data_IF_837223473864
#
_entry.id   IF_837223473864
#
_cell.length_a   1.000
_cell.length_b   1.000
_cell.length_c   1.000
_cell.angle_alpha   90.00
_cell.angle_beta   90.00
_cell.angle_gamma   90.00
#
_symmetry.space_group_name_H-M   'P 1'
#
loop_
_entity.id
_entity.type
_entity.pdbx_description
1 polymer ?
#
# COMPACT_ATOMS: atom_id res chain seq x y z
N UNK A 1 16.13 52.30 -25.43
CA UNK A 1 16.56 51.74 -24.66
C UNK A 1 15.33 50.69 -23.29
N UNK A 2 14.47 51.27 -23.14
CA UNK A 2 13.09 51.11 -21.80
C UNK A 2 12.40 49.84 -22.76
N UNK A 3 11.98 50.27 -23.96
CA UNK A 3 10.97 48.92 -24.73
C UNK A 3 11.82 47.56 -24.73
N UNK A 4 12.91 47.74 -24.91
CA UNK A 4 14.03 46.50 -25.19
C UNK A 4 14.03 45.70 -23.74
N UNK A 5 14.30 46.57 -22.83
CA UNK A 5 14.59 46.29 -21.36
C UNK A 5 12.97 45.46 -20.91
N UNK A 6 12.18 46.61 -21.08
CA UNK A 6 10.75 45.75 -20.62
C UNK A 6 10.64 44.72 -21.65
N UNK A 7 10.67 44.25 -23.11
CA UNK A 7 10.01 42.91 -23.91
C UNK A 7 11.48 41.93 -22.90
N UNK A 8 12.39 41.82 -22.64
CA UNK A 8 12.97 41.24 -21.53
C UNK A 8 12.60 40.72 -20.73
N UNK A 9 12.19 41.27 -19.90
CA UNK A 9 11.72 41.14 -18.79
C UNK A 9 10.50 40.26 -18.59
N UNK A 10 10.14 40.49 -19.87
CA UNK A 10 8.22 39.92 -19.64
C UNK A 10 8.85 38.70 -20.44
N UNK A 11 9.82 38.48 -21.16
CA UNK A 11 10.49 36.89 -21.42
C UNK A 11 10.40 36.11 -20.22
N UNK A 12 11.14 36.87 -19.49
CA UNK A 12 11.63 36.12 -18.23
C UNK A 12 10.98 35.91 -17.43
N UNK A 13 10.14 36.74 -17.36
CA UNK A 13 8.41 36.41 -16.29
C UNK A 13 7.86 35.41 -16.44
N UNK A 14 7.40 35.24 -18.07
CA UNK A 14 7.32 34.37 -19.02
C UNK A 14 7.91 32.86 -18.69
N UNK A 15 8.98 32.62 -19.11
CA UNK A 15 9.98 31.67 -19.10
C UNK A 15 10.03 31.24 -16.83
N UNK A 16 9.59 32.23 -16.36
CA UNK A 16 9.39 31.82 -14.82
C UNK A 16 8.31 31.23 -14.33
N UNK A 17 7.35 31.76 -14.99
CA UNK A 17 6.31 31.23 -14.80
C UNK A 17 5.78 29.57 -15.87
N UNK A 18 6.38 29.42 -16.79
CA UNK A 18 6.53 28.17 -17.16
C UNK A 18 6.83 27.28 -16.37
N UNK A 19 7.80 27.66 -15.68
CA UNK A 19 8.87 26.78 -14.63
C UNK A 19 8.05 27.01 -13.51
N UNK A 20 7.82 27.29 -12.80
CA UNK A 20 6.19 27.75 -11.89
C UNK A 20 5.54 26.46 -11.88
N UNK A 21 4.71 26.77 -12.95
CA UNK A 21 3.55 25.59 -13.38
C UNK A 21 3.85 24.91 -13.49
N UNK A 22 5.14 24.03 -14.52
CA UNK A 22 5.31 22.29 -14.44
C UNK A 22 6.30 22.17 -13.27
N UNK A 23 6.92 22.84 -12.19
CA UNK A 23 6.99 22.84 -10.63
C UNK A 23 5.68 21.95 -10.02
N UNK A 24 4.70 22.94 -9.75
CA UNK A 24 3.39 22.71 -8.96
C UNK A 24 3.14 21.57 -9.83
N UNK A 25 2.45 21.30 -11.91
CA UNK A 25 2.57 20.17 -12.11
C UNK A 25 3.03 18.84 -11.54
N UNK A 26 4.23 18.81 -11.01
CA UNK A 26 5.01 18.00 -10.43
C UNK A 26 4.68 17.55 -8.90
N UNK A 27 4.49 18.48 -8.29
CA UNK A 27 4.26 18.44 -6.93
C UNK A 27 2.55 17.78 -6.80
N UNK A 28 1.82 18.59 -7.62
CA UNK A 28 0.31 18.02 -7.57
C UNK A 28 0.43 16.70 -7.98
N UNK A 29 1.26 16.35 -9.13
CA UNK A 29 0.83 14.52 -9.40
C UNK A 29 1.88 14.17 -8.36
N UNK A 30 2.62 13.89 -7.59
CA UNK A 30 3.73 13.46 -6.87
C UNK A 30 2.74 13.12 -5.09
N UNK A 31 1.60 14.59 -4.90
CA UNK A 31 0.84 14.60 -4.23
C UNK A 31 -0.48 13.41 -4.55
N UNK A 32 -0.69 12.99 -5.94
CA UNK A 32 -1.51 12.27 -6.95
C UNK A 32 -2.64 12.87 -6.58
N UNK A 33 -2.47 14.21 -6.73
CA UNK A 33 -3.94 14.90 -7.60
C UNK A 33 -4.85 14.76 -8.29
N UNK A 34 -3.88 13.51 -9.53
CA UNK A 34 -4.43 12.81 -10.51
C UNK A 34 -4.92 11.92 -11.02
N UNK A 35 -4.57 11.44 -9.03
CA UNK A 35 -5.08 9.49 -8.75
C UNK A 35 -6.47 9.24 -9.04
N UNK A 36 -6.70 8.37 -9.33
CA UNK A 36 -7.95 7.51 -9.51
C UNK A 36 -8.30 7.46 -7.32
N UNK A 37 -9.22 8.06 -6.85
CA UNK A 37 -9.91 7.75 -5.63
C UNK A 37 -10.84 6.81 -5.95
N UNK A 38 -11.22 5.88 -5.03
CA UNK A 38 -12.02 4.85 -4.71
C UNK A 38 -13.12 4.82 -3.82
N UNK A 39 -13.94 4.33 -4.17
CA UNK A 39 -15.53 4.57 -3.34
C UNK A 39 -15.36 3.35 -2.44
N UNK A 40 -16.10 3.50 -0.74
CA UNK A 40 -16.85 2.10 -0.38
C UNK A 40 -17.58 1.32 -0.95
N UNK A 41 -18.12 1.67 -1.98
CA UNK A 41 -18.85 0.61 -3.03
C UNK A 41 -17.80 -0.05 -3.56
N UNK A 42 -17.06 0.62 -4.26
CA UNK A 42 -16.06 0.34 -5.68
C UNK A 42 -15.03 -0.80 -4.81
N UNK A 43 -14.31 -0.35 -3.53
CA UNK A 43 -13.95 -1.82 -2.88
C UNK A 43 -14.64 -2.83 -2.60
N UNK A 44 -15.91 -2.48 -1.81
CA UNK A 44 -16.96 -3.79 -1.67
C UNK A 44 -17.15 -4.74 -2.80
N UNK A 45 -17.20 -3.76 -4.10
CA UNK A 45 -17.62 -4.53 -5.26
C UNK A 45 -16.79 -5.14 -5.36
N UNK A 46 -15.40 -5.25 -5.62
CA UNK A 46 -14.11 -5.60 -6.12
C UNK A 46 -13.81 -6.42 -5.13
N UNK A 47 -13.74 -6.49 -3.78
CA UNK A 47 -14.11 -7.54 -2.68
C UNK A 47 -14.61 -8.84 -2.65
N UNK A 48 -15.88 -8.61 -3.64
CA UNK A 48 -16.98 -9.56 -3.81
C UNK A 48 -17.18 -10.38 -4.75
N UNK A 49 -16.16 -9.43 -6.00
CA UNK A 49 -16.02 -10.10 -6.95
C UNK A 49 -14.65 -11.19 -7.12
N UNK A 50 -14.14 -10.22 -6.54
CA UNK A 50 -12.15 -11.43 -5.91
C UNK A 50 -12.08 -11.93 -4.38
N UNK A 51 -13.48 -12.98 -4.29
CA UNK A 51 -13.48 -12.76 -2.76
C UNK A 51 -12.48 -14.43 -2.62
N UNK A 52 -12.72 -15.06 -3.93
CA UNK A 52 -12.52 -16.57 -4.00
C UNK A 52 -10.63 -16.21 -4.30
N UNK A 53 -9.86 -15.74 -5.06
CA UNK A 53 -8.62 -15.38 -5.48
C UNK A 53 -8.14 -14.45 -3.84
N UNK A 54 -9.05 -13.20 -3.17
CA UNK A 54 -8.32 -12.71 -1.68
C UNK A 54 -8.02 -14.08 -0.57
N UNK A 55 -8.94 -14.62 -0.46
CA UNK A 55 -8.89 -15.74 0.02
C UNK A 55 -7.43 -16.89 0.20
N UNK A 56 -7.59 -17.29 -1.46
CA UNK A 56 -6.22 -18.03 -1.83
C UNK A 56 -5.16 -17.36 -1.84
N UNK A 57 -4.96 -15.88 -1.73
CA UNK A 57 -3.89 -15.23 -1.33
C UNK A 57 -3.81 -15.57 -0.02
N UNK A 58 -4.27 -15.06 1.13
CA UNK A 58 -4.29 -14.70 1.85
C UNK A 58 -4.30 -16.16 2.62
N UNK A 59 -4.64 -16.96 2.44
CA UNK A 59 -4.57 -18.64 2.49
C UNK A 59 -2.83 -19.07 2.02
N UNK A 60 -2.25 -19.03 0.97
CA UNK A 60 -1.32 -18.92 0.57
C UNK A 60 -0.09 -17.63 1.88
N UNK A 61 -0.06 -16.47 1.74
CA UNK A 61 0.80 -16.02 2.71
C UNK A 61 0.67 -16.32 3.93
N UNK A 62 -0.36 -16.58 4.60
CA UNK A 62 -0.24 -17.45 5.88
C UNK A 62 0.48 -18.79 5.97
N UNK A 63 0.61 -19.80 4.90
CA UNK A 63 1.12 -20.47 4.56
C UNK A 63 2.98 -20.65 4.77
N UNK A 64 3.50 -19.53 3.72
CA UNK A 64 4.55 -19.08 3.43
C UNK A 64 5.33 -18.14 4.57
N UNK A 65 4.42 -17.60 5.30
CA UNK A 65 5.13 -16.24 6.36
C UNK A 65 5.40 -17.59 7.67
N UNK A 66 6.54 -17.48 8.12
CA UNK A 66 7.27 -18.31 9.64
C UNK A 66 5.90 -17.73 10.70
N UNK A 67 5.64 -18.54 11.28
CA UNK A 67 5.19 -18.13 12.29
C UNK A 67 5.47 -16.94 13.63
N UNK A 68 6.96 -16.99 13.48
CA UNK A 68 7.81 -16.13 14.35
C UNK A 68 8.22 -14.67 13.85
N UNK A 69 7.72 -14.66 12.19
CA UNK A 69 8.18 -13.03 11.41
C UNK A 69 6.79 -12.77 10.91
N UNK A 70 7.07 -11.38 11.12
CA UNK A 70 6.28 -10.26 10.19
C UNK A 70 6.54 -10.20 9.18
N UNK A 71 5.95 -9.84 8.17
CA UNK A 71 6.24 -9.81 6.80
C UNK A 71 4.98 -8.85 5.95
N UNK A 72 6.04 -7.66 5.60
CA UNK A 72 4.80 -7.36 4.61
C UNK A 72 5.38 -6.82 3.39
N UNK A 73 4.70 -6.76 2.07
CA UNK A 73 5.54 -6.79 0.65
C UNK A 73 4.44 -5.94 -0.32
N UNK A 74 4.98 -5.06 -1.02
CA UNK A 74 4.16 -4.46 -1.92
C UNK A 74 5.00 -4.53 -3.18
N UNK A 75 4.23 -4.52 -4.56
CA UNK A 75 5.06 -4.96 -5.85
C UNK A 75 4.28 -3.67 -6.50
N UNK A 76 5.76 -2.88 -7.48
CA UNK A 76 4.86 -2.33 -7.90
C UNK A 76 4.90 -2.77 -9.33
N UNK A 77 5.91 -3.43 -10.18
CA UNK A 77 5.35 -4.40 -10.79
C UNK A 77 6.37 -5.78 -11.09
N UNK A 78 6.93 -6.49 -12.18
CA UNK A 78 6.97 -7.54 -11.91
C UNK A 78 8.52 -7.96 -11.68
N UNK A 79 9.51 -6.55 -11.71
CA UNK A 79 10.81 -6.55 -11.35
C UNK A 79 10.87 -6.04 -9.69
N UNK A 80 9.92 -5.21 -9.46
CA UNK A 80 10.32 -4.00 -8.75
C UNK A 80 9.39 -4.35 -7.41
N UNK A 81 9.76 -4.28 -6.30
CA UNK A 81 9.03 -4.37 -4.77
C UNK A 81 9.07 -2.74 -4.60
N UNK A 82 7.87 -2.13 -4.17
CA UNK A 82 7.50 -1.13 -4.12
C UNK A 82 8.21 -1.21 -2.40
N UNK A 83 7.91 -1.95 -1.31
CA UNK A 83 8.44 -1.92 -0.27
C UNK A 83 8.40 -3.44 0.15
N UNK A 84 9.41 -3.82 1.20
CA UNK A 84 9.49 -5.48 1.59
C UNK A 84 9.92 -4.81 3.12
N UNK A 85 8.90 -5.43 4.02
CA UNK A 85 9.09 -5.39 5.56
C UNK A 85 9.55 -7.09 5.64
N UNK A 86 9.99 -7.07 7.07
CA UNK A 86 10.63 -7.93 7.51
C UNK A 86 10.97 -8.02 8.55
N UNK A 87 10.32 -8.62 9.82
CA UNK A 87 10.75 -8.32 11.48
C UNK A 87 10.31 -9.67 12.42
N UNK A 88 11.30 -9.92 13.53
CA UNK A 88 10.16 -10.96 14.26
C UNK A 88 8.71 -10.28 15.09
N UNK A 89 8.30 -11.57 15.33
CA UNK A 89 7.17 -10.78 16.45
C UNK A 89 7.38 -11.01 17.78
N UNK A 90 6.92 -10.06 18.60
CA UNK A 90 7.10 -10.20 19.89
C UNK A 90 6.17 -11.10 20.69
N UNK A 91 5.73 -11.44 22.11
CA UNK A 91 5.70 -12.30 22.41
C UNK A 91 3.76 -12.41 22.39
N UNK A 92 3.37 -10.35 21.91
CA UNK A 92 2.18 -10.75 21.68
C UNK A 92 1.73 -10.51 20.05
N UNK A 93 2.52 -10.86 19.55
CA UNK A 93 2.11 -11.24 18.22
C UNK A 93 2.47 -9.87 17.52
N UNK A 94 3.27 -8.94 18.01
CA UNK A 94 3.54 -7.40 17.09
C UNK A 94 4.65 -7.85 17.04
N UNK A 95 4.67 -7.05 15.61
CA UNK A 95 6.17 -6.40 14.67
C UNK A 95 6.65 -5.43 15.88
N UNK A 96 8.06 -5.07 15.65
CA UNK A 96 8.42 -4.00 16.10
C UNK A 96 9.67 -3.45 14.77
N UNK A 97 8.98 -2.06 14.45
CA UNK A 97 9.55 -1.56 13.32
C UNK A 97 11.16 -1.35 13.56
N UNK A 98 11.77 -0.88 14.81
CA UNK A 98 13.31 -0.56 14.80
C UNK A 98 13.85 -1.60 14.50
N UNK A 99 13.21 -2.98 14.53
CA UNK A 99 14.01 -4.03 14.71
C UNK A 99 13.69 -4.54 13.03
N UNK A 100 12.76 -4.21 12.18
CA UNK A 100 12.33 -4.67 11.03
C UNK A 100 13.55 -4.25 10.24
N UNK A 101 13.79 -5.33 9.36
CA UNK A 101 14.35 -4.83 7.83
C UNK A 101 13.07 -4.57 6.93
N UNK A 102 13.49 -2.97 6.44
CA UNK A 102 12.57 -2.03 6.26
C UNK A 102 13.10 -1.51 4.59
N UNK A 103 12.40 -1.50 3.69
CA UNK A 103 13.62 -0.74 2.01
C UNK A 103 12.41 -0.61 1.40
N UNK A 104 12.82 -0.01 0.60
CA UNK A 104 11.78 0.40 -0.84
C UNK A 104 12.69 0.24 -2.10
N UNK A 105 11.40 0.41 -3.39
CA UNK A 105 12.04 0.19 -4.44
C UNK A 105 13.47 -0.64 -4.87
N UNK A 106 13.51 -1.81 -4.57
CA UNK A 106 14.20 -2.51 -4.73
C UNK A 106 13.72 -3.69 -5.84
N UNK A 107 14.84 -3.76 -6.55
CA UNK A 107 14.69 -5.03 -7.73
C UNK A 107 14.66 -6.32 -6.73
N UNK A 108 13.49 -7.28 -7.59
CA UNK A 108 13.38 -8.52 -7.25
C UNK A 108 14.17 -9.45 -7.30
N UNK A 109 15.25 -9.76 -8.31
CA UNK A 109 16.44 -10.50 -8.25
C UNK A 109 17.59 -9.53 -7.57
N UNK A 110 17.46 -8.96 -7.38
CA UNK A 110 18.56 -8.41 -6.54
C UNK A 110 19.65 -9.24 -5.10
N UNK A 111 20.55 -9.18 -5.16
CA UNK A 111 21.51 -10.39 -4.21
C UNK A 111 21.11 -9.63 -2.96
N UNK A 112 20.29 -8.57 -2.27
CA UNK A 112 19.55 -7.70 -0.90
C UNK A 112 18.37 -8.59 -1.02
N UNK A 113 17.54 -8.53 -2.14
CA UNK A 113 16.37 -9.24 -1.82
C UNK A 113 16.45 -10.52 -1.48
N UNK A 114 17.30 -11.19 -2.18
CA UNK A 114 17.61 -13.09 -2.41
C UNK A 114 17.88 -13.35 -0.82
N UNK A 115 18.91 -12.23 -0.14
CA UNK A 115 18.79 -12.64 1.27
C UNK A 115 18.24 -12.23 2.25
N UNK A 116 17.11 -11.45 1.78
CA UNK A 116 16.42 -11.53 3.05
C UNK A 116 15.44 -12.22 2.97
N UNK A 117 14.62 -12.87 1.33
CA UNK A 117 13.88 -13.39 1.67
C UNK A 117 14.26 -15.16 2.17
N UNK A 118 15.83 -15.60 1.75
CA UNK A 118 16.07 -16.46 2.54
C UNK A 118 15.97 -16.52 3.98
N UNK A 119 15.81 -15.93 4.69
CA UNK A 119 15.57 -15.68 6.33
C UNK A 119 13.93 -15.75 6.66
N UNK A 120 13.46 -16.01 5.39
CA UNK A 120 12.03 -16.88 5.59
C UNK A 120 12.10 -17.85 4.70
N UNK A 121 12.66 -18.53 4.46
CA UNK A 121 12.43 -19.62 3.50
C UNK A 121 11.75 -19.48 2.29
N UNK A 122 11.76 -18.90 1.68
CA UNK A 122 11.56 -18.37 0.63
C UNK A 122 12.00 -18.33 -0.73
N UNK A 123 11.88 -18.64 -2.23
CA UNK A 123 12.43 -18.64 -3.46
C UNK A 123 11.95 -17.31 -4.04
N UNK A 124 12.80 -16.98 -5.15
CA UNK A 124 12.23 -16.43 -6.21
C UNK A 124 10.50 -16.61 -6.84
N UNK A 125 10.75 -18.07 -6.84
CA UNK A 125 9.34 -18.93 -7.36
C UNK A 125 8.64 -18.14 -6.01
N UNK A 126 8.47 -18.30 -5.09
CA UNK A 126 7.92 -17.83 -3.71
C UNK A 126 7.36 -16.47 -3.86
N UNK A 127 7.99 -15.43 -4.52
CA UNK A 127 7.72 -14.04 -4.57
C UNK A 127 6.66 -13.98 -6.13
N UNK A 128 7.12 -14.79 -7.58
CA UNK A 128 6.26 -14.91 -8.20
C UNK A 128 5.15 -15.68 -7.93
N UNK A 129 4.85 -16.16 -7.34
CA UNK A 129 3.57 -17.02 -7.02
C UNK A 129 2.87 -15.81 -6.22
N UNK A 130 3.53 -15.12 -5.19
CA UNK A 130 2.83 -14.28 -4.66
C UNK A 130 2.42 -13.27 -5.03
N UNK A 131 3.44 -12.65 -6.45
CA UNK A 131 2.63 -11.34 -7.47
C UNK A 131 1.56 -11.90 -7.97
N UNK A 132 1.40 -13.20 -9.00
CA UNK A 132 0.48 -13.79 -9.57
C UNK A 132 -0.82 -14.17 -8.69
N UNK A 133 -1.08 -14.43 -7.38
CA UNK A 133 -1.91 -14.02 -6.46
C UNK A 133 -2.69 -12.78 -6.17
N UNK A 134 -1.63 -11.59 -6.20
CA UNK A 134 -1.97 -10.54 -5.94
C UNK A 134 -2.66 -9.95 -6.94
N UNK A 135 -2.13 -9.71 -8.49
CA UNK A 135 -2.59 -9.73 -9.62
C UNK A 135 -4.08 -10.11 -10.06
N UNK A 136 -4.13 -11.53 -9.61
CA UNK A 136 -5.61 -12.37 -9.81
C UNK A 136 -6.69 -11.30 -8.58
N UNK A 137 -6.11 -11.29 -7.64
CA UNK A 137 -7.11 -10.52 -6.54
C UNK A 137 -7.02 -9.07 -6.84
N UNK A 138 -6.63 -8.54 -8.34
CA UNK A 138 -6.46 -6.76 -8.41
C UNK A 138 -5.73 -6.15 -6.92
N UNK A 139 -5.02 -6.80 -6.00
CA UNK A 139 -4.53 -6.33 -5.40
C UNK A 139 -2.64 -5.57 -5.03
N UNK A 140 -1.85 -5.13 -4.48
CA UNK A 140 -0.72 -4.66 -4.59
C UNK A 140 0.24 -5.20 -3.88
N UNK A 141 -0.64 -5.14 -2.72
CA UNK A 141 0.30 -5.46 -1.33
C UNK A 141 -0.44 -6.37 -0.21
N UNK A 142 0.08 -6.99 0.68
CA UNK A 142 -0.23 -8.00 2.00
C UNK A 142 0.48 -7.52 3.17
N UNK A 143 0.26 -7.83 4.15
CA UNK A 143 0.78 -7.87 5.72
C UNK A 143 0.23 -9.33 6.36
N UNK A 144 1.36 -10.00 7.20
CA UNK A 144 1.11 -10.86 8.15
C UNK A 144 0.23 -10.85 9.13
N UNK A 145 -0.77 -10.99 9.68
CA UNK A 145 -1.34 -10.98 11.11
C UNK A 145 -2.73 -11.24 11.10
N UNK A 146 -3.56 -10.83 11.95
CA UNK A 146 -4.91 -11.00 11.97
C UNK A 146 -5.43 -10.01 12.88
N UNK A 147 -5.97 -9.19 11.89
CA UNK A 147 -6.28 -9.54 10.37
C UNK A 147 -5.26 -9.49 9.42
N UNK A 148 -5.15 -10.69 8.56
CA UNK A 148 -4.38 -9.84 7.41
C UNK A 148 -4.76 -8.67 6.55
N UNK A 149 -4.33 -7.91 6.40
CA UNK A 149 -4.13 -6.42 5.32
C UNK A 149 -3.75 -6.82 4.32
N UNK A 150 -4.77 -6.30 3.54
CA UNK A 150 -4.18 -6.50 1.71
C UNK A 150 -4.40 -5.14 1.36
N UNK A 151 -3.12 -4.60 0.36
CA UNK A 151 -3.90 -3.56 0.05
C UNK A 151 -3.88 -3.62 -1.58
N UNK A 152 -5.42 -2.81 -1.85
CA UNK A 152 -5.78 -2.76 -2.92
C UNK A 152 -5.31 -1.76 -4.08
N UNK A 153 -4.73 -0.72 -3.89
CA UNK A 153 -4.27 0.47 -4.98
C UNK A 153 -3.94 1.78 -3.74
N UNK A 154 -3.11 2.46 -4.25
CA UNK A 154 -2.77 3.49 -3.96
C UNK A 154 -3.45 4.85 -4.79
N UNK A 155 -3.97 5.68 -3.76
CA UNK A 155 -4.25 6.34 -4.27
C UNK A 155 -3.57 8.17 -3.59
N UNK A 156 -3.21 9.04 -3.92
CA UNK A 156 -2.14 9.82 -3.35
C UNK A 156 -0.84 9.20 -2.49
N UNK A 157 -0.96 10.34 -1.30
CA UNK A 157 -0.11 9.53 -0.25
C UNK A 157 -0.70 8.14 0.43
N UNK A 158 -1.73 7.72 0.00
CA UNK A 158 -2.43 6.57 0.85
C UNK A 158 -2.63 5.04 -0.23
N UNK A 159 -3.18 4.57 0.94
CA UNK A 159 -3.48 3.24 0.05
C UNK A 159 -5.35 2.43 0.69
N UNK A 160 -5.50 1.97 -0.49
CA UNK A 160 -6.64 1.12 0.20
C UNK A 160 -6.40 -0.11 0.58
N UNK A 161 -7.18 -0.61 1.49
CA UNK A 161 -6.72 -1.50 2.32
C UNK A 161 -8.21 -3.07 2.81
N UNK A 162 -8.20 -4.08 2.36
CA UNK A 162 -8.88 -5.42 2.91
C UNK A 162 -8.30 -5.77 4.20
N UNK A 163 -8.79 -4.91 5.74
CA UNK A 163 -8.49 -5.87 6.40
C UNK A 163 -9.02 -7.32 6.80
N UNK A 164 -8.81 -8.70 6.62
CA UNK A 164 -9.53 -9.49 6.31
C UNK A 164 -9.51 -10.44 7.73
N UNK A 165 -10.57 -10.84 8.43
CA UNK A 165 -9.84 -11.29 9.85
C UNK A 165 -10.13 -12.51 9.37
N UNK A 166 -9.79 -14.23 10.35
CA UNK A 166 -10.18 -15.37 10.32
C UNK A 166 -10.99 -15.55 11.57
N UNK A 167 -10.60 -14.82 12.51
CA UNK A 167 -11.63 -14.97 13.98
C UNK A 167 -12.76 -14.25 13.47
N UNK A 168 -13.05 -13.30 13.30
CA UNK A 168 -13.60 -11.95 13.03
C UNK A 168 -13.65 -10.84 14.12
N UNK A 169 -14.07 -9.84 13.41
CA UNK A 169 -13.58 -8.57 14.39
C UNK A 169 -14.62 -8.61 15.96
N UNK A 170 -13.92 -8.32 17.05
CA UNK A 170 -14.63 -9.07 18.36
C UNK A 170 -15.47 -7.64 18.58
N UNK A 171 -16.95 -7.68 19.41
CA UNK A 171 -17.49 -7.24 19.34
C UNK A 171 -17.05 -5.23 20.13
N UNK A 172 -16.11 -5.61 20.84
CA UNK A 172 -14.97 -4.56 21.76
C UNK A 172 -14.47 -3.52 20.94
N UNK A 173 -14.30 -4.31 19.73
CA UNK A 173 -13.48 -3.31 18.54
C UNK A 173 -14.40 -2.80 17.60
N UNK A 174 -15.47 -3.09 17.29
CA UNK A 174 -16.07 -2.87 16.12
C UNK A 174 -16.39 -1.50 15.88
N UNK A 175 -16.87 -0.37 17.10
CA UNK A 175 -16.70 1.01 17.27
C UNK A 175 -15.50 1.62 16.77
N UNK A 176 -14.02 0.81 16.90
CA UNK A 176 -12.38 1.08 17.14
C UNK A 176 -12.73 0.87 14.90
N UNK A 177 -13.04 0.11 14.68
CA UNK A 177 -12.75 -0.26 12.99
C UNK A 177 -14.42 0.33 11.96
N UNK A 178 -14.96 1.47 12.69
CA UNK A 178 -16.15 1.75 11.69
C UNK A 178 -15.89 3.74 12.56
N UNK A 179 -14.79 4.35 12.82
CA UNK A 179 -14.40 5.54 12.57
C UNK A 179 -14.88 6.41 11.88
N UNK A 180 -15.27 5.87 10.87
CA UNK A 180 -16.20 6.44 9.29
C UNK A 180 -15.20 7.51 8.48
N UNK A 181 -13.87 7.41 9.36
CA UNK A 181 -12.75 8.32 7.97
C UNK A 181 -11.75 7.42 7.86
N UNK A 182 -11.46 6.62 8.56
CA UNK A 182 -10.14 5.61 8.22
C UNK A 182 -10.58 4.39 8.43
N UNK A 183 -11.65 4.23 8.95
CA UNK A 183 -12.12 2.43 9.27
C UNK A 183 -13.53 2.41 8.85
N UNK A 184 -13.86 1.53 7.62
CA UNK A 184 -15.21 1.41 7.53
C UNK A 184 -15.73 -0.35 7.88
N UNK A 185 -16.19 -0.66 8.55
CA UNK A 185 -17.12 -2.03 9.49
C UNK A 185 -17.77 -2.16 8.17
N UNK A 186 -17.82 -3.41 7.33
CA UNK A 186 -18.52 -4.07 6.55
C UNK A 186 -19.13 -5.19 7.34
N UNK A 187 -18.42 -5.79 7.86
CA UNK A 187 -19.42 -7.43 8.40
C UNK A 187 -17.65 -7.36 9.36
N UNK A 188 -18.19 -9.02 10.37
CA UNK A 188 -17.13 -9.23 11.22
C UNK A 188 -15.92 -9.74 10.54
N UNK A 189 -15.74 -10.72 9.06
CA UNK A 189 -14.60 -10.98 8.29
C UNK A 189 -13.91 -9.36 7.72
N UNK A 190 -14.69 -8.62 7.39
CA UNK A 190 -14.23 -7.16 6.93
C UNK A 190 -13.97 -6.26 6.95
N UNK A 191 -13.30 -5.73 6.81
CA UNK A 191 -13.13 -3.81 7.52
C UNK A 191 -12.00 -3.25 6.36
N UNK A 192 -12.80 -2.44 5.83
CA UNK A 192 -12.27 -1.00 4.87
C UNK A 192 -10.77 -0.74 5.49
N UNK A 193 -9.83 -0.09 4.80
CA UNK A 193 -9.29 0.69 5.60
C UNK A 193 -8.41 2.01 4.43
N UNK A 194 -8.47 3.35 4.76
CA UNK A 194 -7.56 3.96 3.87
C UNK A 194 -6.23 4.66 4.45
N UNK A 195 -5.04 3.91 4.64
CA UNK A 195 -4.53 4.49 5.16
C UNK A 195 -2.78 5.51 4.84
N UNK A 196 -2.35 6.40 5.06
CA UNK A 196 -0.90 6.58 4.16
C UNK A 196 0.34 6.35 5.13
N UNK A 197 1.46 5.37 4.07
CA UNK A 197 2.63 4.81 4.84
C UNK A 197 3.12 5.64 6.28
N UNK A 198 3.61 7.06 5.73
CA UNK A 198 4.80 7.78 6.30
C UNK A 198 3.87 9.31 6.78
N UNK A 199 2.54 8.98 6.49
CA UNK A 199 1.97 10.30 6.84
C UNK A 199 0.44 9.77 7.82
N UNK A 200 0.58 8.23 8.00
CA UNK A 200 -0.27 7.85 9.15
C UNK A 200 -1.97 7.67 8.99
N UNK A 201 -2.84 7.32 9.47
CA UNK A 201 -4.15 7.23 9.26
C UNK A 201 -4.77 8.65 8.31
N UNK A 202 -5.67 8.26 7.27
CA UNK A 202 -5.99 9.21 6.37
C UNK A 202 -7.45 8.53 6.26
N UNK A 203 -8.66 9.58 6.12
CA UNK A 203 -9.74 9.49 5.96
C UNK A 203 -10.40 9.06 4.69
N UNK A 204 -10.95 8.51 4.39
CA UNK A 204 -11.76 8.13 2.69
C UNK A 204 -11.74 8.99 2.03
N UNK A 205 -11.72 9.40 1.23
CA UNK A 205 -12.20 10.65 0.72
C UNK A 205 -13.35 10.96 0.40
N UNK A 206 -14.10 12.10 0.97
CA UNK A 206 -15.31 12.45 0.64
C UNK A 206 -16.34 12.00 -0.52
N UNK A 207 -17.03 11.57 -0.35
CA UNK A 207 -17.98 10.95 -1.66
C UNK A 207 -18.74 12.42 -2.01
#
# INVERSE_FOLDING_TARGET
MVKKIFKVTLVILGVFAIFCGVYLGFVLNALGAFDKNYTTDELVANYNKRKVEIAHLKRFFNQVVPEHKFVEIEFKNDSTLYRLGVGPLDSLGKSNYHTMFLEWDLHVKSSKVDSVIKTLGWTQKTLQLLKDKLDKAECIQIESGEPAKIGFKRSGLGMYFYNVFDQGVPDSLITHYNDKCNYIFINKMLVLEYAGGAVGGQCFPLE
#
